data_IF_655869921440
#
_entry.id   IF_655869921440
#
_cell.length_a   1.000
_cell.length_b   1.000
_cell.length_c   1.000
_cell.angle_alpha   90.00
_cell.angle_beta   90.00
_cell.angle_gamma   90.00
#
_symmetry.space_group_name_H-M   'P 1'
#
loop_
_entity.id
_entity.type
_entity.pdbx_description
1 polymer ?
#
# COMPACT_ATOMS: atom_id res chain seq x y z
N UNK A 1 -5.90 -21.23 32.38
CA UNK A 1 -5.12 -22.01 31.17
C UNK A 1 -4.47 -21.26 29.84
N UNK A 2 -3.53 -20.82 29.92
CA UNK A 2 -2.94 -20.15 29.46
C UNK A 2 -2.53 -20.44 27.99
N UNK A 3 -3.09 -19.77 27.00
CA UNK A 3 -3.00 -19.78 25.74
C UNK A 3 -1.44 -19.64 25.03
N UNK A 4 -0.82 -20.05 24.34
CA UNK A 4 0.42 -19.73 23.80
C UNK A 4 0.53 -18.20 23.23
N UNK A 5 1.09 -17.79 23.35
CA UNK A 5 1.66 -16.56 22.54
C UNK A 5 1.60 -16.97 21.06
N UNK A 6 0.59 -16.40 20.45
CA UNK A 6 0.36 -16.11 18.78
C UNK A 6 1.17 -14.99 18.56
N UNK A 7 2.12 -14.69 17.75
CA UNK A 7 2.41 -13.69 17.02
C UNK A 7 1.33 -12.57 16.65
N UNK A 8 0.80 -11.81 17.10
CA UNK A 8 0.01 -11.02 16.25
C UNK A 8 1.05 -9.86 15.95
N UNK A 9 0.88 -9.35 14.14
CA UNK A 9 0.46 -7.86 14.31
C UNK A 9 -0.50 -7.26 14.02
N UNK A 10 -0.28 -5.95 15.41
CA UNK A 10 -1.34 -5.44 15.56
C UNK A 10 -1.34 -4.16 14.44
N UNK A 11 -2.24 -4.27 13.75
CA UNK A 11 -3.09 -2.74 13.03
C UNK A 11 -3.77 -1.68 13.95
N UNK A 12 -2.91 -1.45 14.59
CA UNK A 12 -3.29 -0.63 15.77
C UNK A 12 -3.64 1.12 15.55
N UNK A 13 -5.46 1.64 15.24
CA UNK A 13 -5.02 3.39 15.40
C UNK A 13 -6.62 3.75 16.18
N UNK A 14 -5.98 4.84 17.06
CA UNK A 14 -6.09 5.19 18.05
C UNK A 14 -7.83 5.53 17.99
N UNK A 15 -8.46 6.16 19.47
CA UNK A 15 -9.73 6.83 19.64
C UNK A 15 -9.81 8.00 18.42
N UNK A 16 -11.44 8.06 17.88
CA UNK A 16 -11.55 9.47 16.61
C UNK A 16 -13.37 8.90 17.09
N UNK A 17 -13.06 10.52 17.81
CA UNK A 17 -14.50 11.20 18.07
C UNK A 17 -14.92 12.21 16.31
N UNK A 18 -15.89 11.22 15.54
CA UNK A 18 -16.21 11.78 14.70
C UNK A 18 -17.63 13.03 14.90
N UNK A 19 -17.10 13.99 15.31
CA UNK A 19 -18.38 15.37 15.33
C UNK A 19 -18.38 15.36 13.91
N UNK A 20 -19.51 15.41 13.10
CA UNK A 20 -20.36 16.12 12.17
C UNK A 20 -19.76 17.94 11.73
N UNK A 21 -18.88 18.10 11.23
CA UNK A 21 -18.61 19.12 10.29
C UNK A 21 -17.43 19.20 9.25
N UNK A 22 -17.86 18.20 8.35
CA UNK A 22 -17.00 18.49 7.30
C UNK A 22 -17.18 17.79 5.89
N UNK A 23 -18.15 18.49 5.69
CA UNK A 23 -18.94 17.93 3.89
C UNK A 23 -18.12 18.74 2.82
N UNK A 24 -17.55 17.08 2.58
CA UNK A 24 -17.28 17.14 1.33
C UNK A 24 -17.67 15.72 0.16
N UNK A 25 -18.54 16.14 -0.39
CA UNK A 25 -19.29 15.16 -1.34
C UNK A 25 -18.77 14.74 -1.88
N UNK A 26 -18.35 13.56 -2.05
CA UNK A 26 -17.50 12.48 -3.22
C UNK A 26 -18.63 11.72 -3.95
N UNK A 27 -18.32 11.70 -5.12
CA UNK A 27 -18.95 10.68 -6.11
C UNK A 27 -18.88 9.30 -6.43
N UNK A 28 -19.82 8.78 -6.70
CA UNK A 28 -20.29 7.09 -6.91
C UNK A 28 -18.89 6.30 -7.02
N UNK A 29 -17.72 6.82 -6.91
CA UNK A 29 -16.24 5.82 -7.79
C UNK A 29 -15.01 6.33 -6.75
N UNK A 30 -14.14 5.75 -6.13
CA UNK A 30 -13.16 5.94 -5.42
C UNK A 30 -12.01 6.42 -6.83
N UNK A 31 -11.60 7.68 -6.50
CA UNK A 31 -10.12 7.94 -7.65
C UNK A 31 -9.16 8.29 -6.55
N UNK A 32 -7.66 7.92 -7.47
CA UNK A 32 -6.66 7.91 -6.69
C UNK A 32 -5.88 9.21 -6.10
N UNK A 33 -6.45 9.90 -6.07
CA UNK A 33 -6.47 11.73 -4.98
C UNK A 33 -7.02 11.15 -3.83
N UNK A 34 -7.77 10.09 -3.27
CA UNK A 34 -8.92 10.06 -2.37
C UNK A 34 -7.55 8.80 -1.38
N UNK A 35 -6.74 8.52 -1.81
CA UNK A 35 -5.62 7.18 -1.54
C UNK A 35 -4.31 7.76 -0.61
N UNK A 36 -3.70 9.01 -1.44
CA UNK A 36 -2.97 9.70 -1.41
C UNK A 36 -2.48 10.26 -0.26
N UNK A 37 -4.08 10.76 0.29
CA UNK A 37 -3.89 11.49 1.39
C UNK A 37 -4.44 11.15 2.81
N UNK A 38 -4.58 10.19 3.08
CA UNK A 38 -5.01 9.16 4.60
C UNK A 38 -5.20 7.81 5.06
N UNK A 39 -4.07 7.59 5.27
CA UNK A 39 -3.97 6.34 6.08
C UNK A 39 -4.63 6.22 7.53
N UNK A 40 -4.94 7.38 7.80
CA UNK A 40 -5.64 7.75 9.33
C UNK A 40 -7.09 8.24 8.99
N UNK A 41 -8.02 8.70 7.70
CA UNK A 41 -8.79 9.93 7.87
C UNK A 41 -9.86 7.87 7.73
N UNK A 42 -11.16 8.35 8.41
CA UNK A 42 -12.53 7.62 8.20
C UNK A 42 -13.29 9.14 7.85
N UNK A 43 -13.49 8.09 6.49
CA UNK A 43 -14.67 8.07 5.30
C UNK A 43 -16.05 7.91 5.29
N UNK A 44 -16.85 9.21 5.51
CA UNK A 44 -18.53 8.88 5.69
C UNK A 44 -19.11 8.59 5.04
N UNK A 45 -19.84 7.49 4.49
CA UNK A 45 -20.49 7.14 3.15
C UNK A 45 -21.75 7.40 3.76
N UNK A 46 -22.81 8.17 3.14
CA UNK A 46 -24.22 8.02 2.98
C UNK A 46 -24.85 7.21 2.08
N UNK A 47 -25.15 5.64 2.70
CA UNK A 47 -25.84 4.77 1.71
C UNK A 47 -27.12 4.40 2.65
N UNK A 48 -28.54 4.93 1.62
CA UNK A 48 -29.88 4.42 1.85
C UNK A 48 -30.30 4.86 3.11
N UNK A 49 -29.62 6.52 3.41
CA UNK A 49 -29.70 7.26 4.82
C UNK A 49 -28.83 6.42 6.37
N UNK A 50 -28.17 5.95 5.80
CA UNK A 50 -27.01 5.32 6.68
C UNK A 50 -25.51 5.94 6.80
N UNK A 51 -25.21 5.79 7.36
CA UNK A 51 -23.93 6.22 7.72
C UNK A 51 -22.70 5.39 7.74
N UNK A 52 -21.69 5.07 6.63
CA UNK A 52 -20.74 4.24 7.01
C UNK A 52 -19.39 4.24 7.00
N UNK A 53 -18.75 4.45 8.23
CA UNK A 53 -17.44 5.12 8.34
C UNK A 53 -16.29 3.95 7.94
N UNK A 54 -15.45 3.95 6.61
CA UNK A 54 -14.81 3.16 6.10
C UNK A 54 -13.18 3.57 6.45
N UNK A 55 -12.46 2.57 6.51
CA UNK A 55 -10.95 2.55 7.08
C UNK A 55 -10.58 1.72 5.93
N UNK A 56 -9.43 2.16 5.31
CA UNK A 56 -8.64 1.16 4.23
C UNK A 56 -8.14 -0.41 5.02
N UNK A 57 -8.73 -0.54 6.01
CA UNK A 57 -8.53 -1.60 6.63
C UNK A 57 -8.31 -3.19 5.57
N UNK A 58 -7.38 -4.03 5.87
CA UNK A 58 -7.22 -5.14 5.15
C UNK A 58 -7.29 -6.44 5.88
N UNK A 59 -8.56 -7.19 5.02
CA UNK A 59 -8.17 -8.48 5.95
C UNK A 59 -7.80 -9.92 4.61
N UNK A 60 -6.68 -10.58 4.73
CA UNK A 60 -7.24 -11.48 3.66
C UNK A 60 -7.95 -12.56 4.10
N UNK A 61 -9.17 -12.92 2.83
CA UNK A 61 -10.56 -14.00 3.10
C UNK A 61 -9.69 -15.39 3.27
N UNK A 62 -8.42 -15.81 2.78
CA UNK A 62 -7.92 -17.19 2.59
C UNK A 62 -7.04 -17.61 3.72
N UNK A 63 -6.99 -16.72 4.75
CA UNK A 63 -6.23 -17.00 6.12
C UNK A 63 -7.41 -16.69 7.01
N UNK A 64 -6.66 -17.38 8.07
CA UNK A 64 -7.71 -16.77 9.72
C UNK A 64 -7.87 -15.92 10.34
N UNK A 65 -8.74 -15.31 10.56
CA UNK A 65 -8.64 -13.57 11.25
C UNK A 65 -9.89 -13.24 12.16
N UNK A 66 -9.56 -12.12 12.76
CA UNK A 66 -10.54 -11.61 13.47
C UNK A 66 -10.81 -10.23 13.51
N UNK A 67 -11.67 -9.48 12.99
CA UNK A 67 -12.29 -8.05 12.73
C UNK A 67 -12.83 -7.72 14.22
N UNK A 68 -12.57 -6.77 15.10
CA UNK A 68 -12.68 -6.40 16.15
C UNK A 68 -13.25 -4.71 15.96
N UNK A 69 -14.32 -4.68 16.67
CA UNK A 69 -14.29 -2.93 17.04
C UNK A 69 -15.23 -2.79 18.24
N UNK A 70 -14.73 -1.80 19.00
CA UNK A 70 -15.11 -1.88 20.60
C UNK A 70 -16.37 -0.64 20.67
N UNK A 71 -17.24 -0.30 20.69
CA UNK A 71 -18.00 0.89 20.80
C UNK A 71 -18.27 1.32 22.20
N UNK A 72 -18.03 2.62 22.42
CA UNK A 72 -18.44 2.94 23.95
C UNK A 72 -19.49 4.23 23.98
N UNK A 73 -20.50 3.47 24.19
CA UNK A 73 -22.06 4.21 24.47
C UNK A 73 -22.22 4.80 25.83
N UNK A 74 -21.44 4.97 26.42
CA UNK A 74 -21.47 5.31 28.20
C UNK A 74 -22.26 6.71 28.41
N UNK A 75 -21.31 8.09 27.44
CA UNK A 75 -22.03 8.92 27.72
C UNK A 75 -22.36 9.82 26.13
N UNK A 76 -22.91 8.80 25.45
CA UNK A 76 -23.39 9.14 24.49
C UNK A 76 -24.60 8.25 23.39
N UNK A 77 -25.53 9.11 23.47
CA UNK A 77 -27.02 8.78 22.64
C UNK A 77 -26.81 7.98 21.29
N UNK A 78 -25.88 6.80 20.85
CA UNK A 78 -26.49 6.01 19.87
C UNK A 78 -27.57 5.62 19.99
N UNK A 79 -28.51 6.31 18.93
CA UNK A 79 -29.39 6.14 19.10
C UNK A 79 -30.52 5.11 18.17
N UNK A 80 -29.75 4.58 17.76
CA UNK A 80 -29.53 3.43 16.16
C UNK A 80 -29.31 2.22 16.42
N UNK A 81 -28.65 1.16 15.24
CA UNK A 81 -28.18 0.31 14.96
C UNK A 81 -26.81 0.78 14.68
N UNK A 82 -25.85 -0.14 14.99
CA UNK A 82 -24.49 -0.09 14.52
C UNK A 82 -23.60 -1.20 14.84
N UNK A 83 -22.42 -0.74 14.09
CA UNK A 83 -21.56 -2.43 13.88
C UNK A 83 -20.77 -2.68 13.03
N UNK A 84 -20.34 -3.84 12.20
CA UNK A 84 -19.28 -3.67 11.57
C UNK A 84 -19.72 -4.21 10.24
N UNK A 85 -19.07 -4.23 9.04
CA UNK A 85 -19.09 -4.43 7.75
C UNK A 85 -18.06 -4.77 7.16
N UNK A 86 -17.83 -5.83 6.39
CA UNK A 86 -16.84 -6.60 5.82
C UNK A 86 -16.58 -7.28 4.36
N UNK A 87 -15.84 -7.73 3.90
CA UNK A 87 -15.93 -8.22 2.34
C UNK A 87 -16.28 -6.94 1.43
N UNK A 88 -16.28 -5.80 1.59
CA UNK A 88 -16.53 -4.60 0.75
C UNK A 88 -16.69 -4.47 -0.26
N UNK A 89 -17.26 -4.79 -1.69
CA UNK A 89 -16.99 -4.38 -3.31
C UNK A 89 -16.80 -3.00 -3.36
N UNK A 90 -18.11 -2.38 -3.06
CA UNK A 90 -19.11 -1.05 -3.08
C UNK A 90 -20.18 -0.81 -2.17
N UNK A 91 -21.26 0.10 -2.46
CA UNK A 91 -22.14 0.28 -1.71
C UNK A 91 -23.23 -0.60 -1.85
N UNK A 92 -23.08 -1.97 -2.95
CA UNK A 92 -23.95 -2.53 -3.37
C UNK A 92 -23.58 -4.09 -2.60
N UNK A 93 -22.33 -4.25 -2.20
CA UNK A 93 -21.83 -5.81 -2.02
C UNK A 93 -20.64 -5.98 -0.70
N UNK A 94 -21.44 -6.31 0.88
CA UNK A 94 -21.30 -6.28 1.88
C UNK A 94 -21.46 -7.31 2.39
N UNK A 95 -20.66 -7.83 3.56
CA UNK A 95 -21.16 -8.39 4.91
C UNK A 95 -21.62 -7.77 6.08
N UNK A 96 -22.92 -7.76 6.78
CA UNK A 96 -22.54 -6.94 8.35
C UNK A 96 -22.87 -7.95 9.34
N UNK A 97 -22.16 -7.11 10.42
CA UNK A 97 -22.98 -7.73 11.76
C UNK A 97 -22.75 -5.99 12.90
N UNK A 98 -24.44 -6.42 13.36
CA UNK A 98 -24.85 -4.82 13.70
C UNK A 98 -25.67 -5.29 15.25
N UNK A 99 -25.35 -4.40 15.93
CA UNK A 99 -26.64 -4.26 17.44
C UNK A 99 -27.36 -2.97 17.51
N UNK A 100 -28.03 -2.87 17.88
CA UNK A 100 -29.03 -2.17 18.37
C UNK A 100 -29.89 -1.61 20.14
N UNK A 101 -30.04 -0.34 20.36
CA UNK A 101 -30.59 -0.08 21.65
C UNK A 101 -31.73 -0.63 22.27
N UNK A 102 -32.32 -1.82 21.19
CA UNK A 102 -33.43 -3.10 22.12
C UNK A 102 -32.23 -3.97 22.44
N UNK A 103 -31.08 -4.10 23.01
CA UNK A 103 -30.25 -4.76 23.05
C UNK A 103 -30.20 -6.51 21.85
N UNK A 104 -30.32 -6.27 20.82
CA UNK A 104 -30.78 -7.12 20.21
C UNK A 104 -29.66 -6.91 18.36
N UNK A 105 -29.39 -8.32 18.28
CA UNK A 105 -28.23 -8.24 17.14
C UNK A 105 -28.82 -8.72 15.70
N UNK A 106 -28.14 -8.65 14.85
CA UNK A 106 -28.68 -9.27 13.33
C UNK A 106 -27.29 -9.64 12.61
N UNK A 107 -27.26 -10.67 11.72
CA UNK A 107 -26.10 -10.63 10.30
C UNK A 107 -26.96 -10.85 9.12
N UNK A 108 -26.20 -10.29 8.25
CA UNK A 108 -26.69 -10.28 6.83
C UNK A 108 -25.44 -10.09 6.36
N UNK A 109 -25.85 -9.62 4.84
CA UNK A 109 -25.30 -9.38 3.48
C UNK A 109 -25.62 -9.28 2.36
N UNK A 110 -24.91 -7.19 2.04
CA UNK A 110 -26.16 -6.78 0.77
C UNK A 110 -25.04 -7.58 -0.62
N UNK A 111 -26.10 -7.51 -1.40
CA UNK A 111 -25.56 -8.20 -2.98
C UNK A 111 -27.12 -7.73 -4.47
N UNK A 112 -26.13 -6.60 -4.64
CA UNK A 112 -26.90 -6.14 -5.80
C UNK A 112 -27.40 -4.89 -5.32
N UNK A 113 -27.32 -4.44 -4.28
CA UNK A 113 -28.34 -3.33 -3.22
C UNK A 113 -29.45 -3.84 -2.63
N UNK A 114 -29.40 -5.43 -2.64
CA UNK A 114 -30.66 -6.01 -2.56
C UNK A 114 -29.96 -7.01 -1.16
N UNK A 115 -30.65 -6.35 0.26
CA UNK A 115 -30.43 -7.01 1.42
C UNK A 115 -30.79 -8.39 1.80
N UNK A 116 -29.79 -9.08 2.54
CA UNK A 116 -29.93 -10.67 2.85
C UNK A 116 -30.47 -11.13 4.17
N UNK A 117 -30.89 -11.06 4.58
CA UNK A 117 -30.76 -11.89 6.07
C UNK A 117 -30.16 -13.02 6.36
N UNK A 118 -29.47 -13.20 7.34
CA UNK A 118 -28.71 -14.68 7.96
C UNK A 118 -29.20 -15.13 8.98
N UNK A 119 -29.21 -13.73 9.97
CA UNK A 119 -30.13 -13.74 11.09
C UNK A 119 -30.75 -12.63 11.43
N UNK A 120 -32.23 -12.76 11.87
CA UNK A 120 -32.65 -11.41 11.84
C UNK A 120 -32.12 -10.94 13.62
N UNK A 121 -33.21 -9.83 13.53
CA UNK A 121 -32.73 -9.07 15.27
C UNK A 121 -33.49 -9.92 15.92
N UNK A 122 -32.23 -10.50 16.67
CA UNK A 122 -32.23 -11.58 17.78
C UNK A 122 -31.98 -10.80 19.18
N UNK A 123 -33.10 -10.94 20.35
CA UNK A 123 -32.88 -9.90 21.43
C UNK A 123 -31.77 -10.82 22.37
N UNK A 124 -30.72 -10.50 22.95
CA UNK A 124 -29.53 -10.79 23.75
C UNK A 124 -29.21 -9.58 24.81
N UNK A 125 -30.06 -9.46 25.60
CA UNK A 125 -30.20 -8.76 27.23
C UNK A 125 -28.90 -9.24 27.98
N UNK A 126 -28.38 -10.48 28.07
CA UNK A 126 -27.49 -11.00 28.82
C UNK A 126 -26.11 -10.49 28.23
N UNK A 127 -25.99 -10.39 27.06
CA UNK A 127 -24.91 -9.84 26.55
C UNK A 127 -24.35 -8.53 25.92
N UNK A 128 -25.26 -7.90 25.37
CA UNK A 128 -25.64 -6.76 24.75
C UNK A 128 -25.94 -5.79 26.03
N UNK A 129 -25.04 -4.66 26.18
CA UNK A 129 -25.28 -4.00 27.44
C UNK A 129 -25.24 -2.76 26.82
N UNK A 130 -25.48 -1.35 28.04
CA UNK A 130 -25.66 -0.58 27.13
C UNK A 130 -24.89 0.85 27.11
N UNK A 131 -24.10 0.24 28.12
CA UNK A 131 -23.06 1.49 27.85
C UNK A 131 -21.26 1.34 27.24
N UNK A 132 -21.15 -0.40 27.16
CA UNK A 132 -20.20 -0.73 26.27
C UNK A 132 -19.94 -2.48 25.58
N UNK A 133 -19.85 -2.47 24.16
CA UNK A 133 -20.00 -3.30 22.96
C UNK A 133 -18.91 -3.50 22.61
N UNK A 134 -18.09 -4.39 22.79
CA UNK A 134 -17.20 -5.48 21.67
C UNK A 134 -17.96 -6.43 20.86
N UNK A 135 -17.88 -6.47 19.57
CA UNK A 135 -18.29 -6.90 18.31
C UNK A 135 -16.97 -7.40 17.68
N UNK A 136 -17.25 -8.97 17.51
CA UNK A 136 -15.69 -9.30 17.21
C UNK A 136 -16.74 -10.59 15.43
N UNK A 137 -16.35 -10.27 14.56
CA UNK A 137 -16.32 -11.68 13.82
C UNK A 137 -15.07 -12.48 12.56
N UNK A 138 -14.98 -13.76 13.88
CA UNK A 138 -13.50 -14.18 13.72
C UNK A 138 -13.74 -15.52 12.19
N UNK A 139 -12.88 -15.61 11.74
CA UNK A 139 -12.27 -16.49 11.13
C UNK A 139 -12.08 -17.72 11.64
N UNK A 140 -11.95 -18.89 11.79
CA UNK A 140 -11.41 -20.12 12.05
C UNK A 140 -12.15 -21.44 10.86
N UNK A 141 -10.54 -21.92 10.02
CA UNK A 141 -10.89 -22.43 8.62
C UNK A 141 -11.89 -22.31 8.16
N UNK A 142 -12.98 -22.83 7.86
CA UNK A 142 -14.08 -22.95 7.17
C UNK A 142 -15.46 -22.34 8.01
N UNK A 143 -15.23 -21.77 9.25
CA UNK A 143 -16.18 -21.41 9.88
C UNK A 143 -15.88 -19.94 10.46
N UNK A 144 -17.34 -19.24 10.28
CA UNK A 144 -17.40 -17.61 10.97
C UNK A 144 -18.22 -17.66 12.33
N UNK A 145 -17.17 -17.03 13.17
CA UNK A 145 -18.05 -16.78 14.48
C UNK A 145 -18.13 -15.65 14.37
N UNK A 146 -19.18 -14.69 15.40
CA UNK A 146 -19.89 -13.89 15.78
C UNK A 146 -19.51 -13.48 17.11
N UNK A 147 -19.18 -12.87 17.62
CA UNK A 147 -19.00 -12.52 18.74
C UNK A 147 -19.78 -11.27 19.78
N UNK A 148 -20.36 -10.98 21.18
CA UNK A 148 -20.50 -9.83 21.16
C UNK A 148 -20.44 -10.13 22.62
N UNK A 149 -19.16 -9.15 23.30
CA UNK A 149 -18.76 -9.25 24.69
C UNK A 149 -17.93 -10.14 24.98
N UNK A 150 -17.28 -11.20 23.69
CA UNK A 150 -16.61 -12.47 24.40
C UNK A 150 -17.21 -13.68 24.14
N UNK A 151 -18.98 -13.17 23.86
CA UNK A 151 -20.01 -14.39 24.33
C UNK A 151 -19.89 -14.67 22.59
N UNK A 152 -19.86 -16.07 22.28
CA UNK A 152 -20.20 -16.47 20.89
C UNK A 152 -21.81 -16.37 21.03
N UNK A 153 -22.39 -15.46 19.70
CA UNK A 153 -23.84 -15.39 19.45
C UNK A 153 -24.10 -16.39 18.07
N UNK A 154 -23.64 -16.29 17.38
CA UNK A 154 -23.97 -17.07 16.37
C UNK A 154 -22.38 -18.06 15.38
N UNK A 155 -22.74 -18.61 14.69
CA UNK A 155 -21.56 -19.42 13.87
C UNK A 155 -22.17 -19.35 12.39
N UNK A 156 -21.81 -19.61 11.54
CA UNK A 156 -21.92 -20.22 10.09
C UNK A 156 -20.78 -21.03 8.96
N UNK A 157 -21.03 -21.15 8.25
CA UNK A 157 -19.49 -21.71 7.34
C UNK A 157 -19.16 -20.24 6.44
N UNK A 158 -18.23 -20.17 6.21
CA UNK A 158 -17.51 -19.17 6.19
C UNK A 158 -17.36 -18.98 4.22
N UNK A 159 -17.90 -18.12 3.97
CA UNK A 159 -18.15 -18.01 2.30
C UNK A 159 -16.96 -16.53 1.64
N UNK A 160 -16.31 -16.84 1.52
CA UNK A 160 -15.27 -16.49 0.42
C UNK A 160 -15.79 -14.78 -0.17
N UNK A 161 -15.02 -13.97 0.14
CA UNK A 161 -15.43 -12.64 -0.46
C UNK A 161 -14.21 -12.02 -2.01
N UNK A 162 -14.85 -11.38 -2.37
CA UNK A 162 -13.74 -10.74 -3.53
C UNK A 162 -13.09 -9.71 -2.97
N UNK A 163 -12.87 -9.17 -2.10
CA UNK A 163 -12.25 -7.49 -1.63
C UNK A 163 -12.66 -7.97 -0.07
N UNK A 164 -11.54 -6.89 0.69
CA UNK A 164 -10.64 -7.06 1.63
C UNK A 164 -11.30 -5.62 2.34
N UNK A 165 -11.93 -5.29 1.75
CA UNK A 165 -12.25 -3.87 2.87
C UNK A 165 -13.29 -4.25 4.29
N UNK A 166 -12.95 -3.95 5.20
CA UNK A 166 -13.92 -3.74 6.34
C UNK A 166 -14.03 -2.09 6.86
N UNK A 167 -15.16 -1.69 7.57
CA UNK A 167 -15.78 -0.80 8.01
C UNK A 167 -16.50 -0.29 9.40
N UNK A 168 -16.46 0.51 9.55
CA UNK A 168 -17.90 0.35 10.99
C UNK A 168 -18.99 1.33 10.12
N UNK A 169 -20.06 0.66 10.76
CA UNK A 169 -21.61 1.15 9.79
C UNK A 169 -22.50 1.80 10.79
N UNK A 170 -22.76 2.65 11.22
CA UNK A 170 -24.03 3.20 11.88
C UNK A 170 -25.22 3.73 11.04
N UNK A 171 -26.20 3.77 11.96
CA UNK A 171 -27.50 4.78 11.39
C UNK A 171 -27.61 5.98 12.18
N UNK A 172 -26.73 5.89 13.19
CA UNK A 172 -26.91 7.37 14.14
C UNK A 172 -26.28 8.37 13.67
N UNK A 173 -26.50 9.68 14.00
CA UNK A 173 -25.17 10.51 14.26
C UNK A 173 -24.32 10.70 13.41
N UNK A 174 -23.70 9.55 15.20
CA UNK A 174 -22.81 10.20 15.68
C UNK A 174 -22.30 8.17 15.77
N UNK A 175 -20.74 7.82 15.74
CA UNK A 175 -20.94 6.74 16.21
C UNK A 175 -19.35 6.78 17.19
N UNK A 176 -19.32 6.24 18.16
CA UNK A 176 -18.66 6.13 19.25
C UNK A 176 -17.68 4.87 19.23
N UNK A 177 -16.73 4.69 19.21
CA UNK A 177 -15.60 3.61 19.18
C UNK A 177 -14.37 4.03 20.14
N UNK A 178 -13.72 2.95 20.85
CA UNK A 178 -12.55 2.90 21.48
C UNK A 178 -11.48 2.35 20.60
N UNK A 179 -11.63 1.35 20.07
CA UNK A 179 -11.29 -0.01 18.91
C UNK A 179 -11.52 -0.45 17.56
N UNK A 180 -10.90 -0.30 16.52
CA UNK A 180 -11.67 -1.15 15.66
C UNK A 180 -9.89 -1.89 15.18
N UNK A 181 -9.85 -3.02 15.16
CA UNK A 181 -9.07 -3.86 14.72
C UNK A 181 -9.16 -5.06 13.64
N UNK A 182 -7.90 -5.66 13.57
CA UNK A 182 -7.99 -6.63 12.58
C UNK A 182 -6.90 -7.47 13.08
N UNK A 183 -6.96 -8.31 13.23
CA UNK A 183 -5.89 -9.51 13.85
C UNK A 183 -5.82 -10.94 12.74
N UNK A 184 -4.63 -10.93 12.33
CA UNK A 184 -4.59 -11.93 11.32
C UNK A 184 -3.42 -12.44 10.95
N UNK A 185 -3.18 -13.72 10.91
CA UNK A 185 -1.32 -14.16 10.96
C UNK A 185 -0.70 -14.07 9.68
N UNK A 186 -0.12 -12.91 8.98
CA UNK A 186 0.11 -12.33 7.82
C UNK A 186 1.13 -13.26 7.69
N UNK A 187 2.12 -14.47 8.21
CA UNK A 187 2.81 -15.28 8.00
C UNK A 187 3.89 -14.74 8.73
N UNK A 188 5.38 -15.88 8.87
CA UNK A 188 6.55 -15.69 9.01
C UNK A 188 7.16 -14.76 8.03
N UNK A 189 7.64 -13.28 8.40
CA UNK A 189 8.44 -12.30 7.63
C UNK A 189 9.81 -12.85 7.85
N UNK A 190 10.66 -13.73 6.85
CA UNK A 190 11.93 -14.29 6.78
C UNK A 190 12.85 -12.98 6.93
N UNK A 191 13.48 -12.57 8.27
CA UNK A 191 14.52 -11.49 8.64
C UNK A 191 15.56 -12.16 8.64
N UNK A 192 16.35 -11.53 7.26
CA UNK A 192 17.95 -11.34 7.36
C UNK A 192 18.54 -11.05 8.05
N UNK A 193 19.73 -12.31 9.05
CA UNK A 193 20.51 -11.86 10.30
C UNK A 193 21.28 -10.90 10.44
N UNK A 194 20.82 -10.09 11.61
CA UNK A 194 21.49 -8.76 11.13
C UNK A 194 21.25 -7.69 10.02
N UNK A 195 19.66 -8.04 9.73
CA UNK A 195 19.17 -6.90 8.91
C UNK A 195 19.01 -5.89 9.81
N UNK A 196 18.49 -5.80 11.53
CA UNK A 196 18.54 -4.58 12.22
C UNK A 196 19.81 -4.24 12.41
N UNK A 197 21.49 -4.09 11.97
CA UNK A 197 22.31 -4.18 11.90
C UNK A 197 22.18 -2.38 11.76
N UNK A 198 21.55 -2.02 11.13
CA UNK A 198 20.99 -0.23 10.25
C UNK A 198 20.46 0.48 11.93
N UNK A 199 19.72 -0.09 12.42
CA UNK A 199 18.66 0.25 13.44
C UNK A 199 19.70 1.07 15.07
N UNK A 200 19.37 2.16 15.06
CA UNK A 200 20.72 2.47 15.76
C UNK A 200 21.83 3.64 15.25
N UNK A 201 21.84 3.45 14.06
CA UNK A 201 22.89 4.13 13.02
C UNK A 201 22.30 5.69 12.68
N UNK A 202 23.06 6.54 13.27
CA UNK A 202 22.33 7.68 12.94
C UNK A 202 22.57 8.13 11.44
N UNK A 203 21.83 8.66 10.92
CA UNK A 203 22.85 9.60 9.33
C UNK A 203 23.66 10.14 9.07
N UNK A 204 24.84 10.19 8.21
CA UNK A 204 26.01 10.99 8.77
C UNK A 204 25.51 12.24 7.21
N UNK A 205 25.51 13.44 7.20
CA UNK A 205 25.45 14.02 6.35
C UNK A 205 26.47 14.47 5.04
N UNK A 206 26.29 14.22 3.75
CA UNK A 206 27.03 13.72 3.49
C UNK A 206 28.08 15.22 3.01
N UNK A 207 27.78 16.38 3.80
CA UNK A 207 28.12 17.38 3.21
C UNK A 207 27.92 18.12 2.16
N UNK A 208 28.01 19.80 1.99
CA UNK A 208 27.88 20.63 0.96
C UNK A 208 28.63 20.05 -0.49
N UNK A 209 29.76 19.32 -0.61
CA UNK A 209 30.27 18.55 -1.71
C UNK A 209 29.24 17.92 -2.46
N UNK A 210 27.76 17.21 -1.75
CA UNK A 210 26.97 16.66 -2.12
C UNK A 210 26.13 16.78 -2.31
N UNK A 211 25.75 17.39 -0.83
CA UNK A 211 24.20 18.33 -1.22
C UNK A 211 24.06 19.47 -1.70
N UNK A 212 22.99 19.83 -1.87
CA UNK A 212 23.06 21.42 -2.19
C UNK A 212 21.32 21.82 -1.63
N UNK A 213 21.20 23.02 -1.46
CA UNK A 213 20.45 23.84 -1.66
C UNK A 213 18.96 23.58 -2.82
N UNK A 214 19.49 22.61 -3.71
CA UNK A 214 17.97 22.43 -4.29
C UNK A 214 17.84 21.04 -3.87
N UNK A 215 16.56 20.59 -4.63
CA UNK A 215 15.86 19.14 -4.45
C UNK A 215 16.52 18.26 -4.81
N UNK A 216 17.47 17.59 -3.82
CA UNK A 216 18.33 16.44 -4.29
C UNK A 216 17.03 15.07 -3.44
N UNK A 217 17.14 14.12 -4.00
CA UNK A 217 16.81 13.24 -4.20
C UNK A 217 17.00 11.59 -5.31
N UNK A 218 16.42 10.67 -4.84
CA UNK A 218 16.10 9.09 -5.43
C UNK A 218 17.80 8.57 -5.69
N UNK A 219 18.41 8.56 -4.45
CA UNK A 219 20.30 8.58 -4.48
C UNK A 219 19.92 6.78 -4.99
N UNK A 220 21.17 6.75 -5.55
CA UNK A 220 21.45 5.28 -6.46
C UNK A 220 22.90 4.96 -5.97
N UNK A 221 23.21 4.27 -5.33
CA UNK A 221 24.99 3.88 -4.88
C UNK A 221 24.88 2.59 -6.11
N UNK A 222 26.35 2.88 -6.73
CA UNK A 222 26.84 1.92 -7.19
C UNK A 222 27.18 0.26 -6.43
N UNK A 223 26.85 -1.09 -7.70
CA UNK A 223 27.76 -1.84 -6.79
C UNK A 223 28.34 -2.03 -5.88
N UNK A 224 29.87 -1.14 -6.36
CA UNK A 224 30.79 -1.70 -5.67
C UNK A 224 31.31 -0.64 -4.76
N UNK A 225 29.73 1.08 -4.45
CA UNK A 225 30.10 1.74 -3.22
C UNK A 225 31.10 2.77 -3.67
N UNK A 226 30.89 2.83 -5.00
CA UNK A 226 31.73 3.91 -5.77
C UNK A 226 31.67 5.54 -6.16
N UNK A 227 30.22 5.17 -6.76
CA UNK A 227 29.68 6.06 -7.56
C UNK A 227 28.34 6.24 -6.85
N UNK A 228 27.65 7.49 -6.26
CA UNK A 228 26.37 7.71 -6.03
C UNK A 228 25.74 8.60 -7.19
N UNK A 229 24.66 8.10 -7.74
CA UNK A 229 23.90 8.74 -8.69
C UNK A 229 22.71 9.37 -8.02
N UNK A 230 22.14 11.24 -8.09
CA UNK A 230 21.14 10.72 -7.80
C UNK A 230 20.75 12.37 -8.31
N UNK A 231 19.67 12.53 -8.08
CA UNK A 231 18.58 13.64 -9.54
C UNK A 231 18.86 14.89 -8.16
N UNK A 232 18.85 16.21 -8.93
CA UNK A 232 18.58 17.19 -8.25
C UNK A 232 17.46 18.14 -9.56
N UNK A 233 16.77 18.84 -8.90
CA UNK A 233 16.07 19.63 -9.68
C UNK A 233 16.00 21.02 -10.03
N UNK A 234 15.74 21.34 -11.44
CA UNK A 234 15.91 23.20 -11.85
C UNK A 234 17.20 23.31 -11.03
N UNK A 235 18.56 22.84 -11.18
CA UNK A 235 20.05 23.46 -11.00
C UNK A 235 20.11 24.31 -12.31
N UNK A 236 21.32 25.18 -11.82
CA UNK A 236 21.60 26.18 -12.55
C UNK A 236 22.34 25.64 -13.32
N UNK A 237 23.00 24.68 -13.16
CA UNK A 237 23.80 23.88 -14.06
C UNK A 237 23.32 23.18 -15.04
N UNK A 238 21.81 22.81 -14.52
CA UNK A 238 21.02 21.53 -15.14
C UNK A 238 20.52 21.76 -16.91
N UNK A 239 19.97 20.69 -17.15
CA UNK A 239 19.08 21.17 -18.64
C UNK A 239 17.57 21.18 -18.10
N UNK A 240 17.15 21.01 -17.06
CA UNK A 240 15.66 21.45 -16.58
C UNK A 240 15.06 20.47 -16.44
N UNK A 241 13.93 20.30 -15.09
CA UNK A 241 13.10 19.74 -14.85
C UNK A 241 14.33 18.71 -13.74
N UNK A 242 14.60 17.95 -13.72
CA UNK A 242 15.22 16.67 -12.69
C UNK A 242 16.34 16.18 -13.64
N UNK A 243 17.37 16.58 -13.21
CA UNK A 243 18.94 16.04 -13.92
C UNK A 243 19.38 15.21 -13.38
N UNK A 244 20.46 14.32 -13.64
CA UNK A 244 20.85 13.01 -13.40
C UNK A 244 22.57 13.63 -12.62
N UNK A 245 22.93 13.94 -11.68
CA UNK A 245 24.25 13.95 -10.71
C UNK A 245 25.06 13.46 -10.68
N UNK A 246 26.31 13.11 -10.03
CA UNK A 246 27.19 12.03 -9.64
C UNK A 246 28.16 12.27 -8.55
N UNK A 247 28.48 11.31 -7.62
CA UNK A 247 29.48 11.74 -6.90
C UNK A 247 30.51 10.45 -6.76
N UNK A 248 31.59 10.51 -6.14
CA UNK A 248 32.83 9.59 -6.34
C UNK A 248 33.28 9.76 -5.22
N UNK A 249 33.37 8.21 -4.40
CA UNK A 249 33.89 7.81 -2.96
C UNK A 249 35.62 7.71 -3.36
N UNK A 250 36.27 8.34 -2.86
CA UNK A 250 37.73 7.78 -2.94
C UNK A 250 37.78 6.72 -1.81
N UNK A 251 39.27 6.45 -2.01
CA UNK A 251 39.78 5.28 -1.06
C UNK A 251 39.63 5.32 0.62
N UNK A 252 39.72 7.04 1.10
CA UNK A 252 38.73 7.02 2.35
C UNK A 252 37.79 7.29 2.62
N UNK A 253 37.47 7.68 1.95
CA UNK A 253 35.45 6.98 2.22
C UNK A 253 35.53 8.61 1.89
N UNK A 254 36.18 9.37 1.50
CA UNK A 254 35.33 10.86 1.07
C UNK A 254 34.52 11.03 0.05
N UNK A 255 33.77 11.52 -0.46
CA UNK A 255 32.85 11.73 -1.55
C UNK A 255 33.56 12.91 -2.13
N UNK A 256 33.58 13.11 -3.04
CA UNK A 256 33.82 13.90 -4.37
C UNK A 256 32.60 15.15 -4.30
N UNK A 257 33.09 16.48 -4.89
CA UNK A 257 32.21 17.44 -5.31
C UNK A 257 31.11 16.56 -6.28
N UNK A 258 29.44 16.79 -5.99
CA UNK A 258 28.98 16.22 -7.11
C UNK A 258 28.74 17.26 -8.73
N UNK A 259 28.82 16.53 -9.45
CA UNK A 259 29.20 16.44 -11.19
C UNK A 259 27.84 16.36 -11.67
N UNK A 260 26.85 17.48 -12.57
CA UNK A 260 26.10 16.71 -13.69
C UNK A 260 26.65 16.01 -14.36
N UNK A 261 25.48 15.13 -14.83
CA UNK A 261 26.28 13.71 -15.35
C UNK A 261 26.03 14.16 -16.82
N UNK A 262 25.78 15.20 -17.65
CA UNK A 262 25.34 15.75 -19.29
C UNK A 262 24.59 14.71 -20.08
N UNK A 263 24.51 15.42 -21.21
CA UNK A 263 24.29 14.77 -22.15
C UNK A 263 25.11 13.35 -22.91
N UNK A 264 24.17 12.19 -23.12
CA UNK A 264 23.29 11.88 -23.29
C UNK A 264 22.21 11.61 -22.32
N UNK A 265 22.66 11.55 -21.07
CA UNK A 265 21.74 10.77 -20.12
C UNK A 265 20.88 11.79 -19.80
N UNK A 266 20.99 13.53 -19.38
CA UNK A 266 20.44 14.84 -19.20
C UNK A 266 19.94 15.19 -20.31
N UNK A 267 18.46 15.70 -20.29
CA UNK A 267 18.22 16.16 -21.55
C UNK A 267 16.47 17.11 -20.63
N UNK A 268 15.96 17.86 -21.61
CA UNK A 268 14.92 18.59 -21.07
C UNK A 268 13.98 18.11 -19.93
N UNK A 269 13.52 17.11 -19.99
CA UNK A 269 12.57 16.03 -19.34
C UNK A 269 13.22 16.27 -17.81
N UNK A 270 12.63 14.83 -17.38
CA UNK A 270 13.07 14.32 -15.88
C UNK A 270 13.81 13.02 -15.81
N UNK A 271 15.04 12.94 -15.54
CA UNK A 271 16.34 11.96 -15.72
C UNK A 271 16.51 11.53 -14.31
N UNK A 272 16.42 10.04 -14.68
CA UNK A 272 16.91 9.53 -13.19
C UNK A 272 17.98 8.11 -13.72
N UNK A 273 18.66 8.25 -12.73
CA UNK A 273 18.91 6.19 -12.07
C UNK A 273 18.34 5.33 -11.74
N UNK A 274 17.34 4.55 -11.87
CA UNK A 274 17.07 3.32 -11.21
C UNK A 274 18.29 2.82 -10.84
N UNK A 275 19.05 1.70 -11.96
CA UNK A 275 19.81 0.92 -10.65
C UNK A 275 20.74 1.06 -11.97
N UNK A 276 22.13 0.78 -11.20
CA UNK A 276 23.57 0.34 -11.78
C UNK A 276 23.50 -1.31 -11.79
N UNK A 277 24.01 -1.74 -12.74
CA UNK A 277 24.62 -3.16 -13.10
C UNK A 277 25.69 -3.33 -12.62
N UNK A 278 25.84 -4.42 -12.06
CA UNK A 278 26.89 -5.13 -11.33
C UNK A 278 28.63 -5.06 -12.06
N UNK A 279 28.33 -4.84 -13.37
CA UNK A 279 29.36 -4.62 -14.38
C UNK A 279 29.80 -2.65 -13.85
N UNK A 280 29.39 -1.98 -13.11
CA UNK A 280 29.50 -0.71 -13.02
C UNK A 280 29.74 0.59 -14.44
N UNK A 281 29.10 -0.40 -15.46
CA UNK A 281 28.97 0.38 -17.34
C UNK A 281 28.20 0.26 -17.81
N UNK A 282 26.72 -0.62 -17.06
CA UNK A 282 25.77 -0.42 -17.38
C UNK A 282 24.34 0.21 -16.55
N UNK A 283 23.61 1.91 -17.00
CA UNK A 283 22.79 1.98 -16.08
C UNK A 283 21.35 1.48 -16.47
N UNK A 284 20.12 1.16 -16.04
CA UNK A 284 19.28 1.74 -15.72
C UNK A 284 18.22 3.17 -15.74
N UNK A 285 17.53 3.85 -16.46
CA UNK A 285 17.19 4.89 -16.36
C UNK A 285 15.79 4.88 -16.92
N UNK A 286 14.71 5.87 -16.28
CA UNK A 286 13.87 6.81 -16.66
C UNK A 286 13.89 7.72 -16.90
N UNK A 287 13.92 7.56 -18.41
CA UNK A 287 14.75 8.93 -19.41
C UNK A 287 14.59 7.99 -20.70
N UNK A 288 13.77 8.48 -21.88
CA UNK A 288 14.17 7.48 -23.11
C UNK A 288 13.89 8.63 -24.17
N UNK A 289 15.18 8.70 -25.26
CA UNK A 289 14.96 9.82 -26.58
C UNK A 289 13.60 9.74 -27.38
N UNK A 290 12.30 10.35 -27.84
CA UNK A 290 11.39 10.14 -28.45
C UNK A 290 10.76 9.43 -28.30
N UNK A 291 10.08 9.78 -26.97
CA UNK A 291 9.05 8.79 -25.79
C UNK A 291 7.73 9.06 -26.78
N UNK A 292 6.69 8.24 -26.59
CA UNK A 292 5.33 8.85 -27.21
C UNK A 292 4.40 8.16 -26.21
N UNK A 293 4.61 7.54 -25.44
CA UNK A 293 3.99 7.13 -24.01
C UNK A 293 4.27 6.93 -22.53
N UNK A 294 4.22 6.68 -21.68
CA UNK A 294 4.48 6.41 -20.24
C UNK A 294 5.10 4.54 -20.41
N UNK A 295 3.95 4.24 -21.27
CA UNK A 295 4.98 2.76 -20.85
C UNK A 295 6.25 2.38 -21.61
N UNK A 296 6.94 3.63 -22.19
CA UNK A 296 8.05 3.86 -22.72
C UNK A 296 9.15 4.35 -22.32
N UNK A 297 9.37 4.55 -20.50
CA UNK A 297 9.92 4.97 -19.91
C UNK A 297 11.03 4.29 -19.88
N UNK A 298 11.02 3.36 -19.42
CA UNK A 298 12.35 2.43 -19.42
C UNK A 298 13.33 2.33 -20.37
N UNK A 299 14.81 2.50 -19.69
CA UNK A 299 15.99 2.91 -20.60
C UNK A 299 17.30 2.32 -19.99
N UNK A 300 18.20 2.27 -20.97
CA UNK A 300 19.66 1.54 -20.68
C UNK A 300 20.95 2.17 -21.29
N UNK A 301 21.50 2.92 -20.50
CA UNK A 301 22.82 2.97 -21.36
C UNK A 301 23.69 2.67 -21.01
N UNK A 302 24.78 2.42 -21.65
CA UNK A 302 25.86 1.99 -21.58
C UNK A 302 27.74 2.59 -21.59
N UNK A 303 28.21 2.71 -20.67
CA UNK A 303 29.43 3.10 -20.76
C UNK A 303 30.26 2.78 -21.77
N UNK A 304 30.84 3.44 -22.57
CA UNK A 304 31.50 3.56 -24.13
C UNK A 304 32.93 4.13 -23.68
N UNK A 305 34.29 4.02 -24.32
CA UNK A 305 35.30 4.95 -24.61
C UNK A 305 34.97 6.66 -24.71
N UNK A 306 34.07 7.14 -25.09
CA UNK A 306 33.53 8.41 -25.30
C UNK A 306 32.58 9.07 -24.31
N UNK A 307 32.68 8.33 -23.30
CA UNK A 307 31.31 8.21 -22.57
C UNK A 307 30.21 7.29 -22.29
N UNK A 308 29.21 8.25 -21.73
CA UNK A 308 27.81 7.04 -22.44
C UNK A 308 27.17 7.30 -22.71
N UNK A 309 26.70 6.10 -23.83
CA UNK A 309 25.47 6.05 -25.37
C UNK A 309 23.79 6.76 -24.69
N UNK A 310 23.55 6.95 -25.87
CA UNK A 310 21.95 7.63 -25.88
C UNK A 310 21.27 6.18 -25.01
N UNK A 311 20.50 6.94 -24.23
CA UNK A 311 19.55 6.14 -23.84
C UNK A 311 18.60 5.34 -24.41
N UNK A 312 18.75 4.18 -24.40
CA UNK A 312 18.23 3.14 -25.27
C UNK A 312 17.01 2.42 -24.67
N UNK A 313 15.81 2.39 -25.15
CA UNK A 313 14.62 1.76 -24.83
C UNK A 313 14.68 0.18 -24.77
N UNK A 314 13.87 -0.28 -23.56
CA UNK A 314 13.55 -1.54 -23.22
C UNK A 314 11.59 -1.67 -23.32
N UNK A 315 11.24 -2.12 -24.02
CA UNK A 315 9.69 -2.72 -23.72
C UNK A 315 9.25 -3.49 -23.07
N UNK A 316 8.11 -3.27 -22.23
CA UNK A 316 7.26 -4.18 -21.57
C UNK A 316 6.52 -4.55 -21.97
N UNK A 317 6.23 -5.95 -22.72
CA UNK A 317 5.25 -6.35 -23.34
C UNK A 317 3.84 -6.20 -22.61
N UNK A 318 3.02 -5.52 -23.50
CA UNK A 318 1.48 -5.08 -22.79
C UNK A 318 1.52 -4.70 -21.00
N UNK A 319 2.58 -3.46 -21.08
CA UNK A 319 2.49 -3.44 -19.45
C UNK A 319 1.12 -1.93 -19.26
N UNK A 320 0.72 -2.02 -19.83
CA UNK A 320 -1.05 -1.04 -19.98
C UNK A 320 -1.21 -0.04 -18.14
N UNK A 321 0.14 0.51 -18.29
CA UNK A 321 -0.04 1.19 -16.93
C UNK A 321 -1.32 2.46 -17.24
N UNK A 322 -1.71 2.31 -16.07
CA UNK A 322 -3.26 3.37 -15.88
C UNK A 322 -2.91 3.80 -14.81
N UNK A 323 -2.33 4.05 -14.35
CA UNK A 323 -1.62 5.39 -13.10
C UNK A 323 -0.78 6.52 -14.05
N UNK A 324 -0.28 7.53 -12.80
CA UNK A 324 0.43 8.50 -13.33
C UNK A 324 1.65 7.77 -12.37
N UNK A 325 2.05 7.16 -11.55
CA UNK A 325 3.18 6.89 -11.02
C UNK A 325 3.42 5.08 -11.25
N UNK A 326 4.60 4.61 -11.59
CA UNK A 326 5.34 3.55 -11.42
C UNK A 326 7.14 4.30 -10.80
N UNK A 327 7.17 3.13 -10.07
CA UNK A 327 8.76 2.87 -9.54
C UNK A 327 8.74 1.24 -9.90
N UNK A 328 10.26 1.34 -10.66
CA UNK A 328 11.09 0.08 -11.19
C UNK A 328 12.27 0.11 -10.50
N UNK A 329 12.84 -1.55 -9.79
CA UNK A 329 13.86 -1.83 -9.78
C UNK A 329 14.39 -3.19 -10.43
N UNK A 330 15.71 -3.39 -10.76
CA UNK A 330 16.01 -4.17 -11.71
C UNK A 330 17.27 -4.97 -10.72
N UNK A 331 16.65 -6.55 -10.82
CA UNK A 331 17.95 -7.41 -10.50
C UNK A 331 19.12 -7.17 -10.48
N UNK A 332 20.22 -7.60 -9.93
CA UNK A 332 21.62 -7.65 -10.01
C UNK A 332 21.94 -8.51 -11.60
N UNK A 333 21.39 -9.74 -11.80
CA UNK A 333 21.82 -10.11 -13.13
C UNK A 333 21.01 -9.27 -14.34
N UNK A 334 20.49 -8.39 -14.05
CA UNK A 334 19.75 -7.34 -15.44
C UNK A 334 18.44 -8.45 -15.89
N UNK A 335 17.93 -9.23 -15.63
CA UNK A 335 17.20 -9.95 -16.20
C UNK A 335 15.96 -10.09 -15.91
N UNK A 336 15.65 -9.71 -14.51
CA UNK A 336 14.12 -9.57 -13.62
C UNK A 336 14.08 -7.89 -13.20
N UNK A 337 12.90 -7.65 -13.53
CA UNK A 337 12.51 -6.03 -12.77
C UNK A 337 11.25 -6.55 -12.26
N UNK A 338 11.43 -5.98 -10.97
CA UNK A 338 10.22 -5.74 -10.28
C UNK A 338 9.58 -4.32 -10.02
N UNK A 339 8.34 -3.44 -10.18
CA UNK A 339 7.87 -2.65 -10.31
C UNK A 339 6.22 -2.69 -9.74
N UNK A 340 6.58 -1.27 -8.94
CA UNK A 340 5.00 -0.94 -8.88
C UNK A 340 4.39 -0.29 -9.80
N UNK A 341 2.98 -0.67 -9.97
CA UNK A 341 2.14 0.04 -10.94
C UNK A 341 0.69 -0.38 -10.91
N UNK A 342 -0.06 0.52 -11.34
CA UNK A 342 -1.83 0.40 -11.80
C UNK A 342 -2.44 0.03 -13.22
N UNK A 343 -2.52 -1.33 -13.02
CA UNK A 343 -3.10 -2.25 -14.23
C UNK A 343 -4.35 -2.38 -14.08
N UNK A 344 -5.30 -3.08 -14.96
CA UNK A 344 -6.60 -3.31 -15.20
C UNK A 344 -6.40 -4.67 -13.82
N UNK A 345 -5.87 -5.69 -13.78
CA UNK A 345 -5.64 -7.07 -13.04
C UNK A 345 -5.03 -6.26 -11.40
N UNK A 346 -4.82 -5.10 -10.96
CA UNK A 346 -4.51 -4.43 -10.12
C UNK A 346 -5.60 -4.66 -8.73
N UNK A 347 -5.22 -5.19 -7.55
CA UNK A 347 -5.96 -5.30 -6.37
C UNK A 347 -6.33 -4.40 -5.96
N UNK A 348 -5.37 -3.76 -5.31
CA UNK A 348 -5.02 -2.28 -4.96
C UNK A 348 -5.21 -0.74 -5.48
N UNK A 349 -4.11 -0.07 -5.18
CA UNK A 349 -4.05 1.58 -5.15
C UNK A 349 -2.63 1.16 -6.79
N UNK A 350 -2.02 0.71 -5.99
CA UNK A 350 -0.39 0.28 -7.12
C UNK A 350 -0.27 -1.53 -6.26
N UNK A 351 -0.12 -2.08 -7.19
CA UNK A 351 0.59 -3.59 -7.06
C UNK A 351 2.15 -3.81 -7.47
N UNK A 352 2.48 -4.63 -6.85
CA UNK A 352 3.69 -5.20 -7.23
C UNK A 352 3.91 -6.56 -8.35
N UNK A 353 4.27 -5.84 -9.41
CA UNK A 353 4.57 -6.94 -10.56
C UNK A 353 5.86 -7.17 -10.74
N UNK A 354 6.44 -8.64 -11.90
CA UNK A 354 7.36 -8.86 -12.30
C UNK A 354 7.33 -9.41 -13.56
N UNK A 355 8.92 -8.98 -14.65
CA UNK A 355 8.80 -9.24 -15.74
C UNK A 355 9.83 -9.94 -15.75
N UNK A 356 10.36 -10.70 -16.76
CA UNK A 356 11.19 -11.01 -16.99
C UNK A 356 11.90 -10.86 -18.07
N UNK A 357 13.54 -10.70 -18.68
CA UNK A 357 14.36 -10.22 -20.44
C UNK A 357 13.66 -11.73 -21.51
N UNK A 358 13.84 -10.72 -21.86
CA UNK A 358 13.50 -12.27 -23.30
C UNK A 358 14.99 -12.25 -24.00
N UNK A 359 14.62 -13.27 -25.12
CA UNK A 359 15.37 -13.32 -25.99
C UNK A 359 16.14 -12.30 -27.03
N UNK A 360 14.88 -11.66 -27.28
CA UNK A 360 14.46 -10.35 -28.30
C UNK A 360 14.74 -8.71 -27.93
N UNK A 361 15.04 -9.16 -26.42
CA UNK A 361 15.72 -8.00 -25.84
C UNK A 361 14.38 -7.40 -25.22
N UNK A 362 12.95 -7.34 -25.13
CA UNK A 362 11.96 -6.91 -24.35
C UNK A 362 11.38 -7.82 -23.23
N UNK A 363 10.86 -7.34 -22.13
CA UNK A 363 10.72 -7.98 -21.09
C UNK A 363 9.58 -8.58 -21.17
N UNK A 364 9.05 -9.67 -20.47
CA UNK A 364 7.39 -9.87 -20.44
C UNK A 364 6.52 -9.43 -20.55
N UNK A 365 5.19 -10.39 -20.33
CA UNK A 365 3.99 -9.24 -19.71
C UNK A 365 3.84 -9.49 -18.71
N UNK A 366 3.73 -8.21 -17.67
CA UNK A 366 3.78 -8.02 -15.99
C UNK A 366 3.06 -9.27 -15.31
N UNK A 367 3.57 -9.86 -14.75
CA UNK A 367 2.76 -11.03 -13.93
C UNK A 367 2.54 -10.15 -12.22
N UNK A 368 1.49 -10.14 -12.09
CA UNK A 368 1.10 -9.38 -10.72
C UNK A 368 1.49 -10.85 -9.49
N UNK A 369 2.14 -10.13 -8.06
CA UNK A 369 2.64 -10.56 -7.56
C UNK A 369 1.47 -10.99 -6.01
N UNK A 370 0.32 -10.84 -6.45
CA UNK A 370 -0.58 -11.57 -5.66
C UNK A 370 -0.82 -11.05 -4.45
N UNK A 371 -2.02 -11.27 -3.99
CA UNK A 371 -2.51 -10.66 -2.59
C UNK A 371 -1.76 -11.21 -1.27
N UNK A 372 -0.75 -11.70 -1.38
CA UNK A 372 0.40 -12.46 -0.83
C UNK A 372 0.90 -11.10 -0.02
N UNK A 373 1.21 -10.51 -0.85
CA UNK A 373 2.62 -9.52 -1.07
C UNK A 373 1.97 -8.05 -1.36
N UNK A 374 1.13 -8.03 -2.55
CA UNK A 374 0.20 -7.26 -2.91
C UNK A 374 -0.89 -6.54 -1.59
N UNK A 375 -0.58 -5.31 -1.32
CA UNK A 375 -1.63 -4.97 -0.19
C UNK A 375 -2.83 -4.26 -1.04
N UNK A 376 -4.09 -3.44 -0.64
CA UNK A 376 -4.96 -2.81 -1.19
C UNK A 376 -4.52 -1.09 -1.38
N UNK A 377 -3.53 -1.01 -0.83
CA UNK A 377 -2.56 -0.13 -0.69
C UNK A 377 -1.97 0.47 -2.03
N UNK A 378 -1.05 1.35 -1.75
CA UNK A 378 0.06 1.81 -2.85
C UNK A 378 0.76 0.40 -2.57
N UNK A 379 1.75 -0.70 -2.99
CA UNK A 379 3.14 -0.59 -3.28
C UNK A 379 3.86 0.27 -3.72
N UNK A 380 4.99 1.05 -3.09
CA UNK A 380 5.88 1.60 -3.72
C UNK A 380 7.52 1.14 -2.95
N UNK A 381 8.26 1.56 -4.91
CA UNK A 381 9.33 1.75 -4.67
C UNK A 381 10.18 0.13 -4.18
N UNK A 382 9.80 -0.58 -4.73
CA UNK A 382 10.64 -2.13 -4.82
C UNK A 382 12.34 -2.26 -4.86
N UNK A 383 12.45 -3.32 -3.93
CA UNK A 383 13.85 -3.50 -4.12
C UNK A 383 14.01 -5.20 -3.93
N UNK A 384 14.67 -5.38 -4.63
CA UNK A 384 15.50 -6.76 -4.81
C UNK A 384 17.05 -6.81 -4.33
N UNK A 385 17.54 -7.52 -3.61
CA UNK A 385 18.12 -7.46 -2.71
C UNK A 385 19.32 -8.90 -3.89
N UNK A 386 20.30 -8.15 -3.82
CA UNK A 386 21.33 -9.17 -4.94
C UNK A 386 21.56 -10.43 -4.71
N UNK A 387 21.31 -11.15 -3.70
CA UNK A 387 20.98 -12.68 -3.64
C UNK A 387 19.72 -13.16 -3.78
N UNK A 388 19.13 -12.74 -4.57
CA UNK A 388 17.33 -13.13 -5.39
C UNK A 388 16.45 -12.87 -4.37
#
# INVERSE_FOLDING_TARGET
MHLPKIAYTILLLLYVVISASAQEELPLWFEEKDFEKNVNRWYQVEEYGEKTYHNALYVNPNKDFRLVAEFDSKDRIMDSKWGLSWGRKDVYKYYHFEINNQQEFRIGYQLHGKFNVVEPWRRKQKVITEDYNTLEVQKKGTTLHFLINDKVVYKMAYRPFERTGVALKSSSKEIAFKRFAIYQDMGVINLVEGGDAVAGTKPKNLGPEVNSTYVDKSPTISPDGKTLYFVRENAKDGFGGQDIYFSTRSEDGVWSKSENIGRPLNNEGNNFVNAVMPDNNTLMTINSYGRTSMDEILAFTYRTKDGWSTPSRKSINRLQHLGRWVSFDLAADGKTIVFSTKRPDTYGGRDLYVSFLQPNGSFTAPRNLGNTINTPGNEHCPFLAADG
#
